data_IF_488427298342
#
_entry.id   IF_488427298342
#
_cell.length_a   1.000
_cell.length_b   1.000
_cell.length_c   1.000
_cell.angle_alpha   90.00
_cell.angle_beta   90.00
_cell.angle_gamma   90.00
#
_symmetry.space_group_name_H-M   'P 1'
#
loop_
_entity.id
_entity.type
_entity.pdbx_description
1 polymer ?
#
# COMPACT_ATOMS: atom_id res chain seq x y z
N UNK A 1 -15.10 -55.66 -33.40
CA UNK A 1 -13.74 -55.53 -33.98
C UNK A 1 -12.87 -54.71 -32.74
N UNK A 2 -11.87 -55.59 -31.78
CA UNK A 2 -11.61 -55.26 -30.95
C UNK A 2 -10.43 -53.99 -31.10
N UNK A 3 -10.44 -52.44 -30.59
CA UNK A 3 -10.37 -51.61 -30.70
C UNK A 3 -8.19 -51.73 -30.79
N UNK A 4 -7.99 -52.64 -29.93
CA UNK A 4 -6.74 -53.44 -29.73
C UNK A 4 -5.96 -54.21 -30.68
N UNK A 5 -6.78 -54.41 -31.88
CA UNK A 5 -6.46 -55.57 -32.82
C UNK A 5 -5.42 -54.35 -34.05
N UNK A 6 -6.53 -53.14 -33.77
CA UNK A 6 -6.42 -52.02 -34.59
C UNK A 6 -4.93 -51.36 -35.06
N UNK A 7 -4.70 -51.48 -33.49
CA UNK A 7 -2.90 -50.71 -33.01
C UNK A 7 -1.90 -52.32 -33.47
N UNK A 8 -2.23 -53.58 -33.15
CA UNK A 8 -1.64 -54.28 -33.40
C UNK A 8 -1.10 -54.63 -34.84
N UNK A 9 -2.43 -54.82 -35.52
CA UNK A 9 -2.17 -54.62 -36.93
C UNK A 9 -1.79 -53.40 -37.86
N UNK A 10 -1.69 -52.30 -36.97
CA UNK A 10 -1.03 -51.27 -37.92
C UNK A 10 -0.14 -50.59 -37.02
N UNK A 11 1.48 -51.01 -36.80
CA UNK A 11 2.64 -50.55 -36.14
C UNK A 11 3.31 -48.42 -36.49
N UNK A 12 2.57 -48.55 -37.21
CA UNK A 12 2.42 -47.09 -37.78
C UNK A 12 1.87 -46.22 -37.00
N UNK A 13 0.60 -46.58 -36.77
CA UNK A 13 -0.76 -45.95 -35.53
C UNK A 13 -0.31 -45.82 -34.13
N UNK A 14 0.03 -46.98 -34.04
CA UNK A 14 0.65 -47.51 -32.67
C UNK A 14 1.79 -46.09 -32.09
N UNK A 15 2.74 -45.81 -33.50
CA UNK A 15 4.04 -45.65 -32.52
C UNK A 15 3.26 -43.71 -33.05
N UNK A 16 2.32 -43.84 -33.91
CA UNK A 16 1.72 -41.92 -33.88
C UNK A 16 1.21 -41.33 -32.85
N UNK A 17 0.25 -42.53 -32.02
CA UNK A 17 -0.59 -42.24 -31.13
C UNK A 17 0.39 -41.94 -29.74
N UNK A 18 1.51 -42.68 -30.06
CA UNK A 18 2.30 -42.88 -28.44
C UNK A 18 3.23 -41.30 -28.75
N UNK A 19 3.81 -41.03 -29.90
CA UNK A 19 4.73 -39.71 -30.09
C UNK A 19 3.58 -38.54 -29.24
N UNK A 20 2.47 -38.71 -29.81
CA UNK A 20 1.45 -37.87 -29.70
C UNK A 20 0.71 -37.49 -27.81
N UNK A 21 0.28 -38.91 -27.52
CA UNK A 21 0.47 -38.98 -26.10
C UNK A 21 1.99 -38.41 -24.89
N UNK A 22 3.54 -38.56 -25.92
CA UNK A 22 4.55 -38.20 -25.14
C UNK A 22 4.46 -36.63 -25.30
N UNK A 23 3.74 -36.12 -26.52
CA UNK A 23 3.83 -34.52 -26.55
C UNK A 23 2.71 -33.71 -25.58
N UNK A 24 1.49 -34.31 -25.86
CA UNK A 24 0.58 -33.72 -25.30
C UNK A 24 0.97 -33.81 -23.52
N UNK A 25 1.40 -34.98 -22.94
CA UNK A 25 1.78 -35.16 -21.65
C UNK A 25 3.01 -34.53 -21.44
N UNK A 26 4.01 -34.01 -22.24
CA UNK A 26 5.00 -33.15 -21.84
C UNK A 26 4.62 -31.58 -22.02
N UNK A 27 4.11 -31.52 -22.93
CA UNK A 27 3.02 -29.95 -23.24
C UNK A 27 2.02 -29.88 -21.80
N UNK A 28 1.49 -30.50 -21.25
CA UNK A 28 0.55 -31.09 -20.09
C UNK A 28 1.81 -30.12 -19.03
N UNK A 29 2.93 -31.19 -18.78
CA UNK A 29 3.55 -30.93 -17.18
C UNK A 29 4.16 -29.79 -17.37
N UNK A 30 4.26 -28.71 -18.49
CA UNK A 30 5.13 -27.75 -18.73
C UNK A 30 4.20 -26.63 -18.51
N UNK A 31 2.49 -26.95 -18.63
CA UNK A 31 1.99 -25.80 -18.30
C UNK A 31 1.08 -25.97 -16.91
N UNK A 32 1.54 -27.17 -16.42
CA UNK A 32 0.96 -27.54 -14.49
C UNK A 32 1.44 -26.03 -13.97
N UNK A 33 0.02 -25.05 -13.17
CA UNK A 33 0.94 -24.68 -11.98
C UNK A 33 1.79 -25.11 -10.90
N UNK A 34 2.70 -24.61 -10.35
CA UNK A 34 3.34 -24.81 -9.86
C UNK A 34 3.93 -23.99 -8.12
N UNK A 35 2.82 -23.72 -7.46
CA UNK A 35 2.95 -23.20 -6.05
C UNK A 35 3.12 -24.33 -4.83
N UNK A 36 3.94 -23.65 -4.00
CA UNK A 36 4.47 -24.16 -2.46
C UNK A 36 2.88 -24.34 -1.64
N UNK A 37 2.22 -23.06 -1.25
CA UNK A 37 0.91 -22.84 -0.85
C UNK A 37 -0.07 -23.24 -1.80
N UNK A 38 -1.12 -23.76 -1.21
CA UNK A 38 -2.70 -24.15 -1.77
C UNK A 38 -3.34 -22.48 -2.14
N UNK A 39 -3.83 -22.24 -3.05
CA UNK A 39 -5.11 -21.40 -3.07
C UNK A 39 -6.09 -21.43 -1.69
N UNK A 40 -6.06 -20.67 -0.51
CA UNK A 40 -6.61 -21.08 0.69
C UNK A 40 -8.07 -19.75 0.17
N UNK A 41 -9.36 -20.12 0.60
CA UNK A 41 -10.17 -19.80 0.28
C UNK A 41 -10.27 -18.21 1.85
N UNK A 42 -10.28 -17.65 1.75
CA UNK A 42 -10.22 -16.37 2.87
C UNK A 42 -11.51 -16.08 3.26
N UNK A 43 -11.97 -16.99 4.38
CA UNK A 43 -13.22 -16.69 4.34
C UNK A 43 -13.28 -15.68 5.74
N UNK A 44 -12.38 -14.87 6.17
CA UNK A 44 -12.36 -13.93 7.68
C UNK A 44 -11.39 -12.62 7.07
N UNK A 45 -12.22 -11.70 7.55
CA UNK A 45 -11.65 -10.10 7.54
C UNK A 45 -11.66 -9.71 8.86
N UNK A 46 -10.84 -8.46 8.87
CA UNK A 46 -11.06 -7.80 10.26
C UNK A 46 -11.93 -6.10 9.94
N UNK A 47 -12.52 -5.53 10.60
CA UNK A 47 -12.81 -4.12 10.25
C UNK A 47 -12.58 -3.64 11.68
N UNK A 48 -11.47 -2.93 11.08
CA UNK A 48 -10.92 -1.69 12.30
C UNK A 48 -11.64 -0.52 11.90
N UNK A 49 -12.13 0.02 13.72
CA UNK A 49 -12.54 1.43 13.48
C UNK A 49 -11.62 1.49 14.55
N UNK A 50 -11.16 3.43 14.22
CA UNK A 50 -10.32 4.30 14.92
C UNK A 50 -11.13 5.73 15.27
N UNK A 51 -11.49 5.48 16.39
CA UNK A 51 -12.22 7.34 16.93
C UNK A 51 -11.63 7.88 18.12
N UNK A 52 -10.54 8.16 17.79
CA UNK A 52 -9.60 9.12 19.11
C UNK A 52 -10.57 9.65 20.60
N UNK A 53 -10.21 9.64 21.73
CA UNK A 53 -11.22 9.88 22.26
C UNK A 53 -12.20 9.49 22.62
N UNK A 54 -12.78 8.57 22.32
CA UNK A 54 -13.93 7.99 22.63
C UNK A 54 -13.81 6.92 23.30
N UNK A 55 -14.94 6.78 24.42
CA UNK A 55 -15.33 5.98 25.31
C UNK A 55 -15.13 4.60 24.38
N UNK A 56 -15.19 2.79 25.10
CA UNK A 56 -15.92 2.41 24.44
C UNK A 56 -17.23 1.59 24.34
N UNK A 57 -18.21 2.59 25.28
CA UNK A 57 -19.55 2.49 25.64
C UNK A 57 -20.07 3.60 24.32
N UNK A 58 -18.93 4.63 23.70
CA UNK A 58 -19.40 5.45 22.71
C UNK A 58 -19.14 5.07 21.52
N UNK A 59 -17.78 4.25 21.53
CA UNK A 59 -17.75 3.39 20.34
C UNK A 59 -18.78 2.24 20.03
N UNK A 60 -19.21 1.09 20.94
CA UNK A 60 -20.03 0.70 20.92
C UNK A 60 -21.58 0.80 20.00
N UNK A 61 -22.01 2.02 20.88
CA UNK A 61 -23.39 2.60 20.81
C UNK A 61 -23.40 3.48 19.19
N UNK A 62 -22.46 3.87 18.99
CA UNK A 62 -23.01 5.22 18.12
C UNK A 62 -22.15 4.66 16.60
N UNK A 63 -20.93 3.47 16.86
CA UNK A 63 -20.23 2.82 15.45
C UNK A 63 -20.57 1.32 15.36
N UNK A 64 -20.06 0.88 16.52
CA UNK A 64 -20.42 -0.69 16.42
C UNK A 64 -21.63 -1.30 16.48
N UNK A 65 -22.40 -0.73 16.27
CA UNK A 65 -23.76 -1.53 16.45
C UNK A 65 -24.60 -1.18 15.52
N UNK A 66 -24.17 -0.02 14.54
CA UNK A 66 -24.45 0.13 13.04
C UNK A 66 -23.55 -0.26 12.14
N UNK A 67 -22.27 -1.14 12.40
CA UNK A 67 -22.20 -1.16 11.35
C UNK A 67 -22.54 -3.31 11.68
N UNK A 68 -22.56 -3.58 12.92
CA UNK A 68 -23.17 -4.83 12.91
C UNK A 68 -24.61 -4.78 12.28
N UNK A 69 -25.69 -3.83 12.39
CA UNK A 69 -26.81 -3.89 11.85
C UNK A 69 -26.43 -4.18 10.46
N UNK A 70 -25.67 -3.34 9.52
CA UNK A 70 -25.96 -3.29 8.17
C UNK A 70 -24.67 -4.42 7.53
N UNK A 71 -24.06 -5.16 8.55
CA UNK A 71 -22.98 -6.97 8.29
C UNK A 71 -24.18 -7.75 8.56
N UNK A 72 -24.98 -7.44 9.51
CA UNK A 72 -25.93 -9.00 9.56
C UNK A 72 -26.86 -8.81 7.94
N UNK A 73 -27.00 -7.82 7.41
CA UNK A 73 -27.70 -7.85 6.29
C UNK A 73 -27.55 -8.55 5.35
N UNK A 74 -26.23 -9.36 5.33
CA UNK A 74 -25.39 -10.04 4.33
C UNK A 74 -25.51 -11.82 4.70
N UNK A 75 -26.30 -12.35 3.94
CA UNK A 75 -26.59 -13.67 4.26
C UNK A 75 -25.36 -14.76 4.51
N UNK A 76 -24.42 -14.28 4.01
CA UNK A 76 -23.22 -15.01 3.96
C UNK A 76 -22.01 -14.75 4.97
N UNK A 77 -22.25 -13.79 5.60
CA UNK A 77 -21.92 -13.68 6.75
C UNK A 77 -21.91 -14.88 7.98
N UNK A 78 -21.62 -15.55 8.71
CA UNK A 78 -21.66 -16.63 9.62
C UNK A 78 -21.40 -16.15 10.78
N UNK A 79 -20.46 -15.25 11.37
CA UNK A 79 -19.84 -14.64 12.71
C UNK A 79 -19.48 -13.51 11.93
N UNK A 80 -20.24 -12.37 13.85
CA UNK A 80 -19.21 -10.87 13.50
C UNK A 80 -18.70 -11.52 15.14
N UNK A 81 -17.56 -11.11 15.17
CA UNK A 81 -16.85 -11.27 16.67
C UNK A 81 -16.02 -9.64 17.13
N UNK A 82 -16.81 -8.96 18.20
CA UNK A 82 -15.80 -8.01 18.13
C UNK A 82 -15.35 -7.44 19.71
N UNK A 83 -14.11 -7.10 19.34
CA UNK A 83 -13.46 -6.54 20.61
C UNK A 83 -13.67 -5.28 20.60
N UNK A 84 -14.11 -4.16 21.55
CA UNK A 84 -13.93 -2.67 21.89
C UNK A 84 -13.15 -2.30 22.96
N UNK A 85 -12.03 -1.37 22.84
CA UNK A 85 -11.20 -0.83 23.61
C UNK A 85 -11.52 0.80 23.41
N UNK A 86 -11.40 1.44 24.70
CA UNK A 86 -11.38 3.15 24.27
C UNK A 86 -10.31 3.46 22.93
N UNK A 87 -11.30 4.50 22.11
CA UNK A 87 -11.00 4.46 20.67
C UNK A 87 -10.51 3.66 19.63
N UNK A 88 -10.80 1.80 20.44
CA UNK A 88 -10.41 1.64 18.94
C UNK A 88 -11.69 0.46 19.47
N UNK A 89 -11.62 -0.08 18.17
CA UNK A 89 -12.35 -0.78 17.74
C UNK A 89 -11.87 -2.01 16.64
N UNK A 90 -12.10 -3.43 17.22
CA UNK A 90 -11.74 -4.67 15.81
C UNK A 90 -13.26 -5.40 15.72
N UNK A 91 -13.85 -5.77 15.03
CA UNK A 91 -14.65 -6.92 14.36
C UNK A 91 -14.24 -7.71 13.29
N UNK A 92 -14.14 -9.05 13.83
CA UNK A 92 -13.48 -9.69 13.28
C UNK A 92 -14.68 -10.44 12.29
N UNK A 93 -15.17 -10.23 10.97
CA UNK A 93 -15.75 -10.99 10.34
C UNK A 93 -15.82 -12.14 9.80
N UNK A 94 -16.31 -13.53 10.05
CA UNK A 94 -16.32 -14.68 8.91
C UNK A 94 -17.60 -15.45 8.32
N UNK A 95 -17.38 -15.59 7.05
CA UNK A 95 -18.20 -16.25 6.22
C UNK A 95 -18.42 -17.43 6.86
N UNK A 96 -19.44 -17.73 5.95
CA UNK A 96 -20.08 -19.42 6.20
C UNK A 96 -19.00 -20.07 5.12
N UNK A 97 -18.79 -21.31 5.85
CA UNK A 97 -18.25 -22.53 4.84
C UNK A 97 -18.70 -22.90 3.55
N UNK A 98 -20.00 -22.50 3.66
CA UNK A 98 -20.61 -22.77 2.33
C UNK A 98 -20.75 -21.94 1.30
N UNK A 99 -19.92 -20.63 1.34
CA UNK A 99 -19.82 -19.22 0.29
C UNK A 99 -18.78 -20.09 -0.80
N UNK A 100 -19.41 -20.49 -1.95
CA UNK A 100 -18.45 -21.26 -3.24
C UNK A 100 -17.00 -20.14 -3.19
N UNK A 101 -16.23 -20.80 -4.14
CA UNK A 101 -14.61 -19.66 -3.49
C UNK A 101 -14.54 -18.92 -4.80
N UNK A 102 -15.53 -18.73 -5.64
CA UNK A 102 -15.40 -17.88 -6.80
C UNK A 102 -16.55 -16.68 -5.88
N UNK A 103 -17.25 -17.06 -5.23
CA UNK A 103 -18.22 -15.76 -4.97
C UNK A 103 -17.53 -14.65 -3.43
N UNK A 104 -16.35 -15.45 -3.23
CA UNK A 104 -15.91 -15.06 -1.86
C UNK A 104 -15.53 -13.33 -2.48
N UNK A 105 -14.79 -13.49 -3.20
CA UNK A 105 -14.32 -11.94 -3.53
C UNK A 105 -15.54 -10.73 -4.30
N UNK A 106 -16.63 -11.50 -4.49
CA UNK A 106 -17.87 -10.83 -4.36
C UNK A 106 -18.03 -10.57 -3.21
N UNK A 107 -18.57 -11.51 -2.50
CA UNK A 107 -19.21 -11.47 -0.61
C UNK A 107 -18.35 -10.33 -0.02
N UNK A 108 -17.29 -10.50 -0.49
CA UNK A 108 -16.22 -9.47 0.07
C UNK A 108 -16.47 -8.07 -0.08
N UNK A 109 -16.64 -7.59 -1.54
CA UNK A 109 -16.97 -6.63 -1.77
C UNK A 109 -18.61 -5.92 -1.29
N UNK A 110 -19.20 -7.02 -1.20
CA UNK A 110 -20.70 -6.37 -0.68
C UNK A 110 -20.56 -5.71 1.34
N UNK A 111 -19.80 -6.68 1.71
CA UNK A 111 -19.23 -6.26 3.17
C UNK A 111 -18.40 -5.00 2.88
N UNK A 112 -17.41 -4.55 2.24
CA UNK A 112 -17.37 -2.88 1.55
C UNK A 112 -17.82 -2.02 1.37
N UNK A 113 -19.10 -2.59 0.70
CA UNK A 113 -20.26 -1.74 0.37
C UNK A 113 -21.39 -1.00 1.50
N UNK A 114 -21.22 -2.27 2.26
CA UNK A 114 -22.52 -2.10 3.51
C UNK A 114 -21.69 -1.03 4.53
N UNK A 115 -20.28 -1.55 4.63
CA UNK A 115 -19.45 -0.41 5.64
C UNK A 115 -19.50 1.21 5.07
N UNK A 116 -19.70 1.18 3.63
CA UNK A 116 -19.62 2.63 2.79
C UNK A 116 -21.04 2.82 3.05
N UNK A 117 -21.93 2.42 2.81
CA UNK A 117 -23.16 3.36 3.02
C UNK A 117 -23.29 3.39 4.65
N UNK A 118 -23.30 2.80 5.42
CA UNK A 118 -23.01 3.29 7.11
C UNK A 118 -22.13 4.27 7.33
N UNK A 119 -21.05 4.46 7.03
CA UNK A 119 -19.82 5.60 7.33
C UNK A 119 -20.50 7.18 7.46
N UNK A 120 -21.43 7.12 6.65
CA UNK A 120 -22.13 8.32 6.56
C UNK A 120 -22.67 8.78 7.73
N UNK A 121 -23.19 7.74 8.54
CA UNK A 121 -23.70 8.19 9.49
C UNK A 121 -23.45 7.85 11.09
N UNK A 122 -21.66 7.56 10.68
CA UNK A 122 -21.05 7.69 12.12
C UNK A 122 -19.97 9.15 12.54
N UNK A 123 -19.95 8.94 13.56
CA UNK A 123 -19.10 10.11 14.10
C UNK A 123 -17.97 10.92 12.97
N UNK A 124 -17.82 11.84 12.94
CA UNK A 124 -16.69 12.40 11.79
C UNK A 124 -15.05 12.03 12.02
N UNK A 125 -15.16 11.51 13.12
CA UNK A 125 -13.78 11.52 14.25
C UNK A 125 -13.75 9.80 14.00
N UNK A 126 -14.43 9.10 13.67
CA UNK A 126 -14.60 7.63 13.25
C UNK A 126 -14.02 7.35 11.98
N UNK A 127 -12.86 6.49 12.11
CA UNK A 127 -12.62 6.04 10.69
C UNK A 127 -12.93 4.47 11.02
N UNK A 128 -13.21 3.96 9.74
CA UNK A 128 -13.31 2.54 9.71
C UNK A 128 -12.49 2.19 8.14
N UNK A 129 -11.89 0.69 8.06
CA UNK A 129 -11.26 0.10 7.28
C UNK A 129 -11.31 -1.48 7.66
N UNK A 130 -11.94 -1.99 6.33
CA UNK A 130 -11.58 -3.74 5.92
C UNK A 130 -10.14 -3.65 6.15
N UNK A 131 -9.78 -4.77 6.52
CA UNK A 131 -8.25 -4.90 6.78
C UNK A 131 -8.66 -6.71 6.39
N UNK A 132 -8.04 -6.64 4.69
CA UNK A 132 -8.35 -8.45 4.56
C UNK A 132 -6.79 -9.06 4.92
N UNK A 133 -6.68 -9.83 5.48
CA UNK A 133 -4.88 -10.66 5.41
C UNK A 133 -4.69 -11.40 4.18
N UNK A 134 -6.10 -11.04 3.14
CA UNK A 134 -5.53 -12.01 2.00
C UNK A 134 -4.61 -11.75 1.03
N UNK A 135 -4.35 -12.68 0.02
CA UNK A 135 -3.71 -12.65 -0.88
C UNK A 135 -2.60 -13.35 -1.23
N UNK A 136 -1.94 -14.05 -2.19
CA UNK A 136 -1.46 -15.28 -2.54
C UNK A 136 -0.04 -14.56 -1.28
N UNK A 137 0.63 -16.03 -1.27
CA UNK A 137 1.90 -15.68 -0.59
C UNK A 137 2.66 -15.24 -1.43
N UNK A 138 3.43 -14.68 -0.13
CA UNK A 138 4.86 -13.61 -0.34
C UNK A 138 5.80 -14.42 -1.70
N UNK A 139 5.64 -14.30 -2.78
CA UNK A 139 6.60 -15.34 -4.05
C UNK A 139 7.94 -14.29 -4.00
N UNK A 140 8.28 -13.27 -3.80
CA UNK A 140 9.76 -12.49 -3.52
C UNK A 140 9.47 -11.71 -2.62
N UNK A 141 10.93 -11.79 -1.76
CA UNK A 141 11.00 -10.30 -1.02
C UNK A 141 12.63 -10.13 -1.01
N UNK A 142 12.88 -8.95 -1.15
CA UNK A 142 14.05 -8.38 -1.55
C UNK A 142 14.10 -7.49 -0.48
N UNK A 143 15.48 -7.13 -0.07
CA UNK A 143 16.28 -6.23 1.30
C UNK A 143 16.93 -5.15 0.43
N UNK A 144 16.78 -4.11 0.27
CA UNK A 144 17.83 -2.86 0.39
C UNK A 144 18.38 -2.81 1.69
N UNK A 145 19.62 -3.02 1.96
CA UNK A 145 20.43 -2.77 2.84
C UNK A 145 21.12 -1.93 2.84
N UNK A 146 21.66 -1.23 3.99
CA UNK A 146 22.99 -0.52 4.33
C UNK A 146 23.71 -0.82 4.81
N UNK A 147 24.85 -0.68 3.65
CA UNK A 147 26.13 -0.97 4.45
C UNK A 147 27.38 -0.27 4.64
N UNK A 148 27.20 0.77 4.14
CA UNK A 148 27.90 2.35 4.33
C UNK A 148 28.13 2.67 5.76
N UNK A 149 29.08 3.36 6.24
CA UNK A 149 29.35 3.85 7.88
C UNK A 149 28.13 5.14 7.97
N UNK A 150 27.63 5.02 9.39
CA UNK A 150 26.94 5.62 9.68
C UNK A 150 25.16 5.45 9.34
N UNK A 151 24.48 6.63 9.83
CA UNK A 151 23.12 6.22 9.86
C UNK A 151 22.79 6.26 8.54
N UNK A 152 21.52 4.61 8.40
CA UNK A 152 21.37 4.88 6.83
C UNK A 152 20.76 6.13 6.65
N UNK A 153 20.55 6.20 4.86
CA UNK A 153 19.81 7.36 4.34
C UNK A 153 18.40 6.54 4.02
N UNK A 154 17.53 6.55 5.06
CA UNK A 154 16.21 6.01 4.95
C UNK A 154 15.58 6.53 3.98
N UNK A 155 15.50 7.84 3.62
CA UNK A 155 14.73 8.81 2.73
C UNK A 155 14.73 7.95 1.64
N UNK A 156 16.27 7.70 1.11
CA UNK A 156 16.77 7.67 -0.04
C UNK A 156 16.69 6.32 -0.24
N UNK A 157 16.76 5.28 0.51
CA UNK A 157 16.59 3.99 0.73
C UNK A 157 15.14 3.49 0.74
N UNK A 158 13.78 4.77 0.98
CA UNK A 158 12.60 4.44 0.74
C UNK A 158 12.06 4.98 -0.52
N UNK A 159 13.14 5.78 -1.36
CA UNK A 159 12.51 5.62 -2.65
C UNK A 159 12.67 5.01 -4.02
N UNK A 160 14.10 4.27 -3.52
CA UNK A 160 14.45 3.40 -4.50
C UNK A 160 13.63 2.53 -4.40
N UNK A 161 13.07 1.76 -2.63
CA UNK A 161 12.73 0.53 -2.32
C UNK A 161 11.33 0.95 -3.83
N UNK A 162 10.52 2.07 -3.33
CA UNK A 162 9.63 2.30 -4.14
C UNK A 162 9.35 2.61 -5.80
N UNK A 163 10.61 2.44 -5.87
CA UNK A 163 11.00 2.59 -7.71
C UNK A 163 11.11 0.92 -8.11
N UNK A 164 11.75 0.23 -7.09
CA UNK A 164 12.01 -1.23 -7.31
C UNK A 164 10.60 -1.92 -7.22
N UNK A 165 9.75 -1.55 -6.72
CA UNK A 165 8.54 -2.27 -6.29
C UNK A 165 7.29 -1.43 -7.24
N UNK A 166 7.51 -0.59 -8.03
CA UNK A 166 6.98 -0.07 -8.87
C UNK A 166 7.59 -0.77 -10.60
N UNK A 167 8.68 -1.29 -10.33
CA UNK A 167 9.34 -2.10 -11.58
C UNK A 167 8.49 -3.49 -11.30
N UNK A 168 8.42 -3.97 -10.17
CA UNK A 168 8.08 -5.42 -9.91
C UNK A 168 6.45 -5.30 -10.34
N UNK A 169 5.77 -4.16 -9.75
CA UNK A 169 4.30 -4.02 -10.28
C UNK A 169 3.90 -4.59 -11.68
N UNK A 170 5.16 -4.11 -12.80
CA UNK A 170 4.93 -4.27 -13.96
C UNK A 170 5.48 -5.77 -14.43
N UNK A 171 5.51 -6.94 -13.84
CA UNK A 171 6.08 -7.87 -14.09
C UNK A 171 4.59 -8.81 -14.39
N UNK A 172 4.95 -9.49 -15.16
CA UNK A 172 3.53 -10.19 -15.46
C UNK A 172 3.38 -10.89 -14.30
N UNK A 173 1.47 -11.39 -14.14
CA UNK A 173 1.20 -12.37 -13.07
C UNK A 173 1.60 -11.63 -11.68
N UNK A 174 2.19 -10.18 -11.53
CA UNK A 174 1.77 -9.67 -10.17
C UNK A 174 0.66 -9.22 -9.70
N UNK A 175 0.25 -9.80 -8.84
CA UNK A 175 -1.32 -9.58 -7.89
C UNK A 175 -0.91 -8.04 -7.14
N UNK A 176 0.40 -8.43 -5.95
CA UNK A 176 0.25 -7.08 -5.29
C UNK A 176 1.78 -6.76 -5.18
N UNK A 177 2.46 -5.74 -4.60
CA UNK A 177 3.83 -5.51 -4.38
C UNK A 177 3.61 -4.54 -2.56
N UNK A 178 4.06 -4.57 -2.13
CA UNK A 178 3.93 -4.09 -0.74
C UNK A 178 5.98 -3.62 -0.26
N UNK A 179 5.43 -2.50 0.59
CA UNK A 179 7.23 -2.13 1.17
C UNK A 179 7.17 -1.95 2.77
N UNK A 180 8.06 -2.32 3.29
CA UNK A 180 8.04 -2.17 5.14
C UNK A 180 9.70 -1.70 5.57
N UNK A 181 9.30 -1.06 6.45
CA UNK A 181 10.55 -0.33 7.13
C UNK A 181 10.93 0.99 6.11
N UNK A 182 9.67 1.31 6.10
CA UNK A 182 9.68 2.79 5.25
C UNK A 182 10.09 3.86 6.16
N UNK A 183 10.21 5.15 5.68
CA UNK A 183 10.27 6.15 6.55
C UNK A 183 9.42 7.18 6.24
N UNK A 184 8.63 7.78 6.07
CA UNK A 184 7.83 8.94 5.71
C UNK A 184 8.59 10.20 5.59
N UNK A 185 8.67 11.27 5.17
CA UNK A 185 9.49 11.85 4.81
C UNK A 185 8.46 13.32 5.76
N UNK A 186 9.08 14.25 6.45
CA UNK A 186 8.25 15.30 7.08
C UNK A 186 9.34 16.71 6.77
N UNK A 187 8.21 17.82 6.39
CA UNK A 187 9.09 18.75 6.68
C UNK A 187 9.00 19.30 7.85
N UNK A 188 10.09 19.28 8.28
CA UNK A 188 10.00 20.19 10.00
C UNK A 188 10.24 21.38 10.20
N UNK A 189 10.00 22.58 10.42
CA UNK A 189 9.98 23.61 10.32
C UNK A 189 9.84 24.30 12.11
N UNK A 190 11.47 24.72 12.22
CA UNK A 190 11.66 24.87 13.68
C UNK A 190 11.46 26.35 13.63
N UNK A 191 10.81 27.05 14.67
CA UNK A 191 10.44 28.23 14.83
C UNK A 191 11.48 29.20 15.87
N UNK A 192 12.18 30.13 15.40
CA UNK A 192 12.85 30.89 16.67
C UNK A 192 11.81 31.80 17.44
N UNK A 193 11.93 31.63 18.46
CA UNK A 193 10.95 32.00 18.86
C UNK A 193 11.61 33.69 19.89
N UNK A 194 12.92 33.86 19.29
CA UNK A 194 13.44 35.10 19.74
C UNK A 194 13.10 36.27 18.66
N UNK A 195 13.45 35.79 17.45
CA UNK A 195 12.84 36.66 15.95
C UNK A 195 11.27 37.08 15.78
N UNK A 196 10.52 36.33 16.64
CA UNK A 196 9.42 36.02 16.65
C UNK A 196 9.08 37.40 17.29
N UNK A 197 9.50 37.43 18.61
CA UNK A 197 9.13 38.43 19.14
C UNK A 197 9.58 39.94 18.97
N UNK A 198 11.15 39.90 18.62
CA UNK A 198 11.42 41.12 17.70
C UNK A 198 10.46 41.57 16.27
N UNK A 199 9.90 40.57 16.10
CA UNK A 199 8.88 40.65 14.84
C UNK A 199 7.79 41.16 15.20
N UNK A 200 7.03 40.86 16.46
CA UNK A 200 5.98 40.75 16.80
C UNK A 200 4.76 40.06 16.17
N UNK A 201 5.64 39.07 16.02
CA UNK A 201 4.82 37.92 14.89
C UNK A 201 4.65 36.82 16.02
N UNK A 202 3.02 36.49 16.34
CA UNK A 202 2.80 35.04 17.03
C UNK A 202 2.52 33.88 16.51
N UNK A 203 2.75 32.87 17.36
CA UNK A 203 3.16 31.88 16.45
C UNK A 203 1.91 31.36 15.75
N UNK A 204 0.84 31.39 16.59
CA UNK A 204 -0.50 31.14 15.29
C UNK A 204 -0.69 31.74 14.40
N UNK A 205 0.36 33.41 13.62
CA UNK A 205 -0.28 33.85 12.46
C UNK A 205 1.02 32.92 11.80
N UNK A 206 2.03 32.46 11.98
CA UNK A 206 2.64 31.58 11.28
C UNK A 206 1.91 30.42 11.01
N UNK A 207 1.83 29.41 11.71
CA UNK A 207 1.03 28.41 11.84
C UNK A 207 -0.65 28.73 10.93
N UNK A 208 -0.88 29.64 10.67
CA UNK A 208 -1.89 30.56 9.80
C UNK A 208 -1.54 30.41 8.51
N UNK A 209 -0.44 30.77 8.36
CA UNK A 209 0.09 31.24 6.86
C UNK A 209 0.21 30.51 6.22
N UNK A 210 1.48 29.41 7.13
CA UNK A 210 1.31 27.62 6.42
C UNK A 210 0.22 27.08 6.02
N UNK A 211 -0.97 26.90 6.97
CA UNK A 211 -2.11 26.16 6.46
C UNK A 211 -2.84 26.82 5.38
N UNK A 212 -2.72 28.53 5.41
CA UNK A 212 -3.41 28.81 4.26
C UNK A 212 -2.90 28.86 2.72
N UNK A 213 -1.19 28.38 3.00
CA UNK A 213 -0.89 28.19 1.63
C UNK A 213 -0.74 26.68 1.46
N UNK A 214 -0.78 25.55 2.12
CA UNK A 214 -1.36 24.16 2.01
C UNK A 214 -2.83 23.75 1.62
N UNK A 215 -3.52 24.72 1.75
CA UNK A 215 -4.70 24.93 1.44
C UNK A 215 -5.30 24.85 -0.18
N UNK A 216 -5.60 23.47 -0.40
CA UNK A 216 -5.98 23.34 -2.15
C UNK A 216 -7.71 23.88 -1.77
N UNK A 217 -7.66 25.23 -1.98
CA UNK A 217 -8.89 25.94 -1.97
C UNK A 217 -9.16 26.24 -3.68
N UNK A 218 -10.30 25.93 -4.43
CA UNK A 218 -10.80 26.50 -5.51
C UNK A 218 -11.01 27.83 -5.34
N UNK A 219 -10.33 28.49 -6.31
CA UNK A 219 -10.58 30.43 -5.72
C UNK A 219 -11.45 30.35 -6.52
N UNK A 220 -11.91 29.83 -7.43
CA UNK A 220 -14.23 30.23 -7.77
C UNK A 220 -13.49 29.85 -9.15
N UNK A 221 -14.90 30.37 -9.90
CA UNK A 221 -15.38 30.21 -11.21
C UNK A 221 -14.81 31.60 -11.91
N UNK A 222 -14.61 32.20 -12.64
CA UNK A 222 -14.80 33.31 -13.46
C UNK A 222 -15.85 32.60 -14.92
N UNK A 223 -16.80 33.39 -15.37
CA UNK A 223 -17.58 32.88 -16.54
C UNK A 223 -17.22 34.46 -16.88
N UNK A 224 -17.05 34.46 -18.46
CA UNK A 224 -17.55 35.64 -18.91
C UNK A 224 -18.50 34.85 -20.15
N UNK A 225 -19.08 35.66 -21.03
CA UNK A 225 -20.70 35.68 -22.22
C UNK A 225 -20.32 34.39 -22.79
N UNK A 226 -18.74 33.58 -23.19
CA UNK A 226 -18.72 32.55 -23.88
C UNK A 226 -17.44 31.88 -23.26
N UNK A 227 -16.87 31.63 -22.35
CA UNK A 227 -15.70 30.59 -21.45
C UNK A 227 -16.27 30.75 -20.05
N UNK A 228 -16.47 29.40 -19.54
CA UNK A 228 -16.19 29.12 -18.15
C UNK A 228 -14.40 29.08 -18.06
N UNK A 229 -13.38 29.88 -17.18
CA UNK A 229 -12.02 29.67 -16.99
C UNK A 229 -12.49 28.99 -15.74
N UNK A 230 -11.80 28.10 -15.05
CA UNK A 230 -11.44 27.25 -13.74
C UNK A 230 -9.95 27.54 -13.65
N UNK A 231 -10.38 28.75 -12.34
CA UNK A 231 -8.93 29.32 -11.78
C UNK A 231 -8.43 28.35 -11.43
N UNK A 232 -7.49 27.47 -11.71
CA UNK A 232 -6.37 26.70 -10.33
C UNK A 232 -5.49 26.98 -9.42
N UNK A 233 -5.23 26.81 -8.23
CA UNK A 233 -3.88 27.18 -7.93
C UNK A 233 -3.27 25.91 -8.10
N UNK A 234 -2.30 25.95 -9.22
CA UNK A 234 -1.48 24.78 -8.75
C UNK A 234 -0.08 25.27 -7.57
N UNK A 235 -0.57 24.69 -6.34
CA UNK A 235 0.81 24.99 -5.60
C UNK A 235 0.02 23.46 -4.75
N UNK A 236 1.24 22.61 -5.23
CA UNK A 236 1.85 21.67 -4.00
C UNK A 236 2.89 22.42 -2.92
N UNK A 237 3.05 22.57 -1.95
CA UNK A 237 4.19 22.49 -1.59
C UNK A 237 5.12 21.78 -1.57
N UNK A 238 6.09 21.34 -2.63
CA UNK A 238 6.42 20.78 -2.87
C UNK A 238 7.61 20.64 -2.67
N UNK A 239 8.77 21.57 -2.30
CA UNK A 239 9.97 21.98 -2.42
C UNK A 239 10.11 22.57 -1.17
N UNK A 240 11.10 22.51 -0.24
CA UNK A 240 11.52 22.99 1.01
C UNK A 240 11.53 24.48 0.76
N UNK A 241 12.35 25.12 -0.65
CA UNK A 241 12.75 26.44 -1.13
C UNK A 241 11.61 26.97 -0.90
N UNK A 242 10.31 26.37 -1.55
CA UNK A 242 9.13 26.84 -1.45
C UNK A 242 8.67 27.22 -0.08
N UNK A 243 8.85 26.65 0.79
CA UNK A 243 8.24 26.61 2.08
C UNK A 243 8.97 27.60 2.69
N UNK A 244 10.28 27.71 2.47
CA UNK A 244 11.32 28.31 2.83
C UNK A 244 10.52 29.89 2.38
N UNK A 245 10.56 30.26 1.38
CA UNK A 245 10.26 31.57 0.76
C UNK A 245 8.83 31.79 1.27
N UNK A 246 7.90 31.14 1.77
CA UNK A 246 6.64 31.58 2.37
C UNK A 246 6.34 32.80 2.81
N UNK A 247 5.39 33.99 2.32
CA UNK A 247 5.53 34.76 2.93
C UNK A 247 4.33 34.89 4.25
N UNK A 248 5.38 35.57 5.39
CA UNK A 248 4.51 35.38 6.71
C UNK A 248 3.75 37.37 6.87
N UNK A 249 4.49 37.78 6.42
CA UNK A 249 3.84 39.38 6.90
C UNK A 249 4.26 40.33 5.87
N UNK A 250 3.51 41.03 5.34
CA UNK A 250 4.18 42.46 4.30
C UNK A 250 4.00 43.33 5.24
N UNK A 251 4.77 43.77 5.29
CA UNK A 251 5.36 45.19 6.73
C UNK A 251 5.46 46.69 5.31
N UNK A 252 4.33 47.49 5.56
CA UNK A 252 4.32 48.55 4.66
C UNK A 252 5.42 49.22 4.63
N UNK A 253 6.42 49.23 3.61
CA UNK A 253 7.69 50.23 3.87
C UNK A 253 8.67 49.37 3.95
N UNK A 254 8.70 48.72 4.55
CA UNK A 254 10.07 47.71 4.90
C UNK A 254 9.92 46.16 4.62
N UNK A 255 9.04 45.70 3.49
CA UNK A 255 9.11 44.37 2.32
C UNK A 255 8.39 43.57 3.30
N UNK A 256 8.80 41.57 2.58
CA UNK A 256 8.19 40.71 3.17
C UNK A 256 8.69 39.90 3.69
N UNK A 257 8.25 39.88 5.31
CA UNK A 257 9.14 38.59 5.86
C UNK A 257 8.41 37.22 5.45
N UNK A 258 9.56 36.43 5.09
CA UNK A 258 9.22 35.19 4.91
C UNK A 258 9.58 34.31 6.33
N UNK A 259 8.90 32.46 5.79
CA UNK A 259 9.61 31.71 6.50
C UNK A 259 10.81 31.62 7.08
N UNK A 260 11.86 31.58 6.03
CA UNK A 260 13.03 31.47 6.50
C UNK A 260 13.86 32.86 7.21
N UNK A 261 13.18 33.50 7.17
CA UNK A 261 13.90 34.72 8.35
C UNK A 261 13.52 34.49 10.00
N UNK A 262 12.63 33.59 10.09
CA UNK A 262 12.34 33.61 11.02
C UNK A 262 12.16 31.96 11.79
N UNK A 263 12.43 30.92 10.95
CA UNK A 263 12.72 29.62 11.21
C UNK A 263 13.81 28.69 10.48
N UNK A 264 13.73 27.64 11.05
CA UNK A 264 14.73 26.78 10.07
C UNK A 264 13.58 25.73 9.24
N UNK A 265 13.77 25.41 7.81
CA UNK A 265 13.24 24.29 7.39
C UNK A 265 14.06 23.55 6.98
N UNK A 266 13.53 22.28 7.48
CA UNK A 266 14.57 20.97 7.11
C UNK A 266 13.65 19.71 6.25
N UNK A 267 14.20 18.75 5.97
CA UNK A 267 13.59 17.40 5.79
C UNK A 267 13.91 16.35 6.20
N UNK A 268 13.26 15.97 7.10
CA UNK A 268 13.68 14.66 7.81
C UNK A 268 12.85 13.67 7.68
N UNK A 269 13.12 12.05 8.32
CA UNK A 269 12.39 11.37 8.56
C UNK A 269 10.98 11.46 9.78
N UNK A 270 10.11 11.42 9.43
CA UNK A 270 9.01 11.68 10.43
C UNK A 270 9.53 11.05 11.74
N UNK A 271 9.04 11.38 13.02
CA UNK A 271 9.09 11.02 14.09
C UNK A 271 8.24 10.89 15.18
N UNK A 272 7.80 9.52 15.76
CA UNK A 272 8.33 8.62 16.02
C UNK A 272 8.33 7.81 14.86
N UNK A 273 9.44 6.87 14.30
CA UNK A 273 9.94 6.08 13.46
C UNK A 273 8.74 4.58 13.55
N UNK A 274 7.79 4.43 12.89
CA UNK A 274 6.26 3.48 13.47
C UNK A 274 6.60 2.17 12.39
N UNK A 275 7.57 2.07 11.34
CA UNK A 275 7.79 0.81 10.74
C UNK A 275 9.61 0.64 10.56
N UNK A 276 10.05 -0.55 10.97
CA UNK A 276 11.25 -0.82 10.69
C UNK A 276 11.85 -2.16 10.13
N UNK A 277 11.92 -2.25 9.55
CA UNK A 277 12.39 -3.16 8.76
C UNK A 277 14.41 -3.59 9.09
N UNK A 278 14.43 -4.80 9.42
CA UNK A 278 15.75 -5.59 9.19
C UNK A 278 16.36 -6.41 8.84
N UNK A 279 17.81 -6.29 7.88
CA UNK A 279 18.09 -7.30 7.22
C UNK A 279 19.60 -7.71 7.85
N UNK A 280 19.69 -8.85 8.52
CA UNK A 280 21.26 -8.92 9.36
C UNK A 280 21.29 -8.46 9.87
N UNK A 281 20.39 -7.28 10.92
CA UNK A 281 20.88 -6.84 12.02
C UNK A 281 21.40 -5.28 11.62
N UNK A 282 21.04 -4.90 10.29
CA UNK A 282 21.18 -3.87 9.40
C UNK A 282 19.77 -2.88 8.94
N UNK A 283 19.52 -1.85 9.00
CA UNK A 283 18.82 -0.85 8.58
C UNK A 283 17.88 -1.32 7.12
N UNK A 284 17.44 -1.89 6.87
CA UNK A 284 16.93 -2.29 5.23
C UNK A 284 15.55 -1.43 4.97
N UNK A 285 14.95 -1.36 3.52
CA UNK A 285 13.91 -1.34 3.06
C UNK A 285 13.70 -2.54 2.59
N UNK A 286 12.53 -2.86 2.75
CA UNK A 286 11.91 -4.52 2.27
C UNK A 286 10.97 -4.27 1.02
N UNK A 287 11.30 -4.96 -0.40
CA UNK A 287 10.04 -4.96 -0.92
C UNK A 287 9.93 -6.77 -1.44
N UNK A 288 8.67 -6.34 -1.09
CA UNK A 288 7.28 -7.34 -1.38
C UNK A 288 6.97 -7.67 -2.86
N UNK A 289 6.97 -8.80 -3.12
CA UNK A 289 6.14 -9.25 -4.70
C UNK A 289 5.21 -10.38 -4.13
N UNK A 290 4.03 -10.24 -4.62
CA UNK A 290 3.13 -11.66 -4.77
C UNK A 290 2.68 -11.67 -6.20
N UNK A 291 3.06 -13.20 -6.57
CA UNK A 291 2.15 -13.46 -7.39
C UNK A 291 0.91 -13.79 -7.46
N UNK A 292 0.16 -13.36 -8.72
CA UNK A 292 -1.33 -14.23 -8.72
C UNK A 292 -1.55 -16.12 -8.42
N UNK A 293 -2.75 -16.08 -7.78
CA UNK A 293 -2.87 -17.65 -8.08
C UNK A 293 -2.71 -18.55 -9.19
N UNK A 294 -2.24 -19.76 -9.20
CA UNK A 294 -2.18 -20.46 -10.37
C UNK A 294 -1.30 -20.13 -11.24
N UNK A 295 -0.51 -19.64 -10.83
CA UNK A 295 1.17 -19.34 -11.76
C UNK A 295 2.17 -20.26 -11.48
N UNK A 296 3.27 -19.95 -12.67
CA UNK A 296 4.43 -20.47 -12.26
C UNK A 296 5.25 -20.04 -11.61
N UNK A 297 5.12 -20.27 -10.44
CA UNK A 297 6.15 -19.16 -9.50
C UNK A 297 7.33 -19.40 -10.27
N UNK A 298 8.12 -20.48 -10.60
CA UNK A 298 9.33 -20.39 -10.78
C UNK A 298 9.93 -19.83 -12.10
N UNK A 299 8.95 -19.34 -12.81
CA UNK A 299 8.91 -18.18 -13.75
C UNK A 299 9.30 -17.32 -13.36
N UNK A 300 7.66 -16.50 -12.93
CA UNK A 300 7.29 -15.57 -12.53
C UNK A 300 8.79 -14.60 -11.29
N UNK A 301 9.68 -15.66 -10.22
CA UNK A 301 10.59 -15.39 -9.65
C UNK A 301 11.60 -15.00 -10.84
N UNK A 302 11.71 -15.96 -11.65
CA UNK A 302 13.00 -15.64 -12.42
C UNK A 302 12.81 -14.00 -13.36
N UNK A 303 11.52 -14.07 -13.44
CA UNK A 303 11.19 -12.31 -14.25
C UNK A 303 11.35 -11.50 -13.08
N UNK A 304 11.24 -11.60 -11.84
CA UNK A 304 11.39 -10.50 -11.09
C UNK A 304 12.51 -10.13 -10.42
N UNK A 305 13.65 -11.42 -10.29
CA UNK A 305 14.67 -11.58 -10.19
C UNK A 305 15.50 -10.95 -11.11
N UNK A 306 15.51 -11.04 -12.48
CA UNK A 306 15.55 -10.50 -13.88
C UNK A 306 15.18 -8.50 -13.38
N UNK A 307 14.33 -8.00 -12.94
CA UNK A 307 14.13 -7.13 -12.66
C UNK A 307 15.17 -6.42 -11.53
N UNK A 308 15.23 -7.21 -10.35
CA UNK A 308 16.08 -6.54 -9.44
C UNK A 308 17.30 -6.72 -9.80
N UNK A 309 17.93 -7.95 -10.92
CA UNK A 309 19.21 -7.57 -10.90
C UNK A 309 19.68 -6.64 -11.77
N UNK A 310 18.45 -6.19 -13.12
CA UNK A 310 19.11 -4.74 -13.53
C UNK A 310 18.67 -3.58 -12.56
N UNK A 311 17.94 -3.63 -11.69
CA UNK A 311 17.81 -2.28 -10.74
C UNK A 311 19.09 -2.24 -9.87
N UNK A 312 19.74 -3.33 -9.19
CA UNK A 312 21.31 -3.38 -9.28
C UNK A 312 22.45 -2.44 -9.65
N UNK A 313 22.54 -2.42 -11.14
CA UNK A 313 23.30 -1.60 -11.35
C UNK A 313 22.75 -0.23 -11.40
N UNK A 314 21.83 0.45 -11.14
CA UNK A 314 21.69 1.81 -10.65
C UNK A 314 21.76 2.02 -9.05
N UNK A 315 21.38 0.99 -8.13
CA UNK A 315 21.94 1.42 -6.89
C UNK A 315 23.53 2.48 -6.62
N UNK A 316 23.54 3.23 -5.49
CA UNK A 316 24.53 3.05 -4.93
C UNK A 316 25.34 2.45 -4.54
N UNK A 317 27.00 2.50 -4.42
CA UNK A 317 27.49 1.68 -3.99
C UNK A 317 27.17 1.09 -2.95
N UNK A 318 27.13 2.01 -1.52
CA UNK A 318 26.48 1.87 -0.35
C UNK A 318 24.86 1.18 -0.01
N UNK A 319 24.60 0.89 -0.82
CA UNK A 319 23.41 -0.11 -1.04
C UNK A 319 22.89 -1.47 -1.52
N UNK A 320 22.85 -2.69 -1.02
CA UNK A 320 22.85 -3.76 -1.70
C UNK A 320 21.27 -4.30 -1.76
N UNK A 321 21.05 -4.49 -2.57
CA UNK A 321 19.94 -5.07 -3.25
C UNK A 321 20.08 -7.26 -3.03
N UNK A 322 19.70 -7.41 -2.19
CA UNK A 322 19.35 -8.81 -1.83
C UNK A 322 18.00 -9.47 -2.00
N UNK A 323 17.79 -10.71 -2.57
CA UNK A 323 16.83 -11.80 -2.21
C UNK A 323 16.77 -12.28 -0.65
N UNK A 324 16.21 -12.12 -0.26
CA UNK A 324 15.84 -12.75 1.18
C UNK A 324 14.99 -13.87 1.21
N UNK A 325 13.96 -13.97 0.25
CA UNK A 325 13.02 -15.08 0.25
C UNK A 325 12.88 -15.54 -1.34
N UNK A 326 12.81 -16.47 -1.34
CA UNK A 326 11.76 -16.65 -2.99
C UNK A 326 11.32 -18.38 -2.94
N UNK A 327 9.79 -17.94 -2.93
CA UNK A 327 8.98 -19.50 -3.05
C UNK A 327 9.86 -20.61 -4.23
N UNK A 328 10.17 -20.32 -4.99
CA UNK A 328 11.02 -21.41 -5.92
C UNK A 328 11.95 -22.29 -5.82
N UNK A 329 12.22 -22.47 -4.29
CA UNK A 329 13.60 -22.52 -3.98
C UNK A 329 13.26 -24.15 -3.07
N UNK A 330 11.73 -25.06 -3.99
CA UNK A 330 11.67 -26.34 -3.13
C UNK A 330 11.07 -26.81 -4.71
#
# INVERSE_FOLDING_TARGET
MNLVNIFIDRPRILILTLVFILLAGASSYISIPRQENPELAQRWASVIVIDPGSSAARLETQVITKLESGLQEIIEIKELDVNIQAGFAQMLVELKDSVPFDLIEATWSEVLDKISLVEPSLPKSASVELVRSSGPPISVLYALTWKGEGEAPIILMSRLGDELRRKLAFVDNTERTNLFGLADEEVLVEIDTEKLALLNLSLAQVSQAIGNFDSKRPIGKTSDSNNEILLKVKENLLNVSQIKDLPIQVIDGYGVIRLQDIASVSKQPYTPIEDIALSNGKRSVLVEAKASFGQRIDLYVGQADKVANEFRDILPDEIILENIYSESFY
#
